data_IF_433180929905
#
_entry.id   IF_433180929905
#
_cell.length_a   1.000
_cell.length_b   1.000
_cell.length_c   1.000
_cell.angle_alpha   90.00
_cell.angle_beta   90.00
_cell.angle_gamma   90.00
#
_symmetry.space_group_name_H-M   'P 1'
#
loop_
_entity.id
_entity.type
_entity.pdbx_description
1 polymer ?
#
# COMPACT_ATOMS: atom_id res chain seq x y z
N UNK A 1 13.31 -8.34 -9.93
CA UNK A 1 12.05 -8.01 -11.08
C UNK A 1 11.73 -9.76 -11.07
N UNK A 2 10.49 -10.09 -11.59
CA UNK A 2 9.93 -10.99 -11.52
C UNK A 2 8.44 -10.62 -12.64
N UNK A 3 8.75 -11.87 -13.72
CA UNK A 3 7.39 -11.79 -14.71
C UNK A 3 6.74 -13.12 -14.52
N UNK A 4 5.41 -12.71 -15.04
CA UNK A 4 4.67 -13.72 -15.09
C UNK A 4 4.72 -15.58 -15.84
N UNK A 5 5.59 -14.93 -17.14
CA UNK A 5 6.00 -15.94 -18.18
C UNK A 5 6.83 -16.41 -17.26
N UNK A 6 8.15 -16.10 -16.43
CA UNK A 6 9.07 -17.00 -16.05
C UNK A 6 8.50 -17.48 -15.46
N UNK A 7 7.81 -17.10 -14.46
CA UNK A 7 6.98 -17.66 -12.85
C UNK A 7 6.23 -19.38 -13.59
N UNK A 8 5.05 -18.47 -14.84
CA UNK A 8 4.57 -19.60 -15.08
C UNK A 8 5.61 -21.13 -15.74
N UNK A 9 6.27 -20.38 -16.33
CA UNK A 9 7.55 -21.65 -17.19
C UNK A 9 8.24 -22.48 -15.42
N UNK A 10 8.30 -21.78 -14.55
CA UNK A 10 9.47 -22.09 -13.35
C UNK A 10 8.01 -23.20 -12.59
N UNK A 11 7.00 -22.70 -12.30
CA UNK A 11 6.41 -23.52 -11.34
C UNK A 11 5.78 -25.14 -12.40
N UNK A 12 5.51 -24.85 -13.59
CA UNK A 12 4.78 -25.97 -14.26
C UNK A 12 6.02 -27.09 -14.46
N UNK A 13 7.52 -26.90 -14.37
CA UNK A 13 8.60 -27.37 -14.00
C UNK A 13 8.53 -28.26 -12.81
N UNK A 14 8.24 -26.94 -11.70
CA UNK A 14 8.37 -27.71 -10.66
C UNK A 14 7.62 -28.87 -10.50
N UNK A 15 6.00 -28.65 -10.73
CA UNK A 15 5.05 -29.15 -10.70
C UNK A 15 5.20 -30.68 -11.35
N UNK A 16 5.19 -30.99 -12.55
CA UNK A 16 6.42 -31.96 -13.19
C UNK A 16 7.17 -32.59 -12.48
N UNK A 17 8.05 -31.84 -11.35
CA UNK A 17 9.45 -32.58 -11.02
C UNK A 17 8.58 -33.19 -9.63
N UNK A 18 7.58 -32.99 -9.12
CA UNK A 18 7.11 -33.48 -7.85
C UNK A 18 6.35 -34.48 -8.36
N UNK A 19 5.29 -34.01 -9.29
CA UNK A 19 4.73 -35.20 -9.82
C UNK A 19 6.00 -36.63 -10.51
N UNK A 20 6.86 -36.53 -10.72
CA UNK A 20 7.58 -37.69 -10.87
C UNK A 20 7.83 -37.75 -9.69
N UNK A 21 8.22 -37.24 -8.88
CA UNK A 21 8.48 -38.06 -7.37
C UNK A 21 7.66 -38.43 -6.57
N UNK A 22 6.21 -38.30 -7.00
CA UNK A 22 5.31 -39.14 -6.81
C UNK A 22 4.90 -40.40 -7.61
N UNK A 23 5.77 -40.12 -8.33
CA UNK A 23 4.92 -41.35 -9.50
C UNK A 23 3.59 -41.43 -10.11
N UNK A 24 3.09 -39.92 -10.22
CA UNK A 24 1.73 -39.85 -11.09
C UNK A 24 2.14 -40.35 -12.60
N UNK A 25 0.40 -40.54 -12.90
CA UNK A 25 0.29 -40.33 -14.33
C UNK A 25 0.10 -39.10 -15.17
N UNK A 26 -0.36 -39.16 -16.24
CA UNK A 26 -0.56 -38.19 -17.38
C UNK A 26 -1.39 -37.02 -16.18
N UNK A 27 -2.58 -37.48 -15.96
CA UNK A 27 -3.67 -37.00 -15.69
C UNK A 27 -3.67 -36.04 -14.19
N UNK A 28 -3.07 -36.48 -13.10
CA UNK A 28 -2.72 -36.11 -11.76
C UNK A 28 -1.73 -34.78 -12.40
N UNK A 29 -1.09 -35.50 -12.99
CA UNK A 29 0.37 -34.53 -13.03
C UNK A 29 -0.33 -32.88 -14.26
N UNK A 30 -0.80 -33.61 -15.15
CA UNK A 30 -1.07 -31.93 -15.64
C UNK A 30 -2.55 -31.30 -14.55
N UNK A 31 -3.00 -31.65 -13.80
CA UNK A 31 -4.08 -30.92 -12.47
C UNK A 31 -2.75 -30.67 -11.66
N UNK A 32 -1.78 -30.98 -11.16
CA UNK A 32 -0.51 -30.36 -10.71
C UNK A 32 -0.12 -28.93 -11.24
N UNK A 33 -0.02 -29.40 -12.51
CA UNK A 33 0.63 -28.22 -13.73
C UNK A 33 -0.38 -26.97 -13.17
N UNK A 34 -1.86 -27.37 -13.77
CA UNK A 34 -2.95 -26.36 -13.77
C UNK A 34 -3.09 -25.88 -11.96
N UNK A 35 -2.90 -26.42 -11.06
CA UNK A 35 -2.86 -25.59 -10.08
C UNK A 35 -1.85 -25.08 -9.20
N UNK A 36 -0.69 -25.44 -9.98
CA UNK A 36 0.73 -24.37 -10.01
C UNK A 36 0.27 -23.30 -10.86
N UNK A 37 -0.05 -23.04 -11.75
CA UNK A 37 -0.39 -21.74 -13.10
C UNK A 37 -1.22 -20.87 -13.03
N UNK A 38 -2.53 -21.79 -12.39
CA UNK A 38 -3.41 -20.77 -11.68
C UNK A 38 -3.45 -20.07 -10.27
N UNK A 39 -2.44 -20.58 -9.01
CA UNK A 39 -1.79 -19.92 -8.11
C UNK A 39 -1.46 -18.51 -8.88
N UNK A 40 -0.02 -18.87 -9.79
CA UNK A 40 0.55 -17.40 -10.05
C UNK A 40 -0.45 -16.38 -11.22
N UNK A 41 -1.53 -17.18 -11.93
CA UNK A 41 -2.04 -16.21 -12.29
C UNK A 41 -2.91 -15.54 -11.67
N UNK A 42 -3.60 -16.10 -10.54
CA UNK A 42 -4.38 -15.04 -9.81
C UNK A 42 -3.60 -14.32 -8.54
N UNK A 43 -2.38 -14.33 -8.31
CA UNK A 43 -1.47 -13.53 -7.91
C UNK A 43 -1.39 -12.60 -8.73
N UNK A 44 -1.45 -12.84 -10.40
CA UNK A 44 -1.08 -11.51 -10.98
C UNK A 44 -2.32 -10.53 -11.50
N UNK A 45 -3.35 -11.57 -11.45
CA UNK A 45 -4.90 -10.97 -11.43
C UNK A 45 -5.10 -9.98 -10.41
N UNK A 46 -4.65 -10.34 -9.56
CA UNK A 46 -5.21 -9.67 -8.18
C UNK A 46 -5.14 -8.41 -8.44
N UNK A 47 -3.95 -7.91 -9.03
CA UNK A 47 -2.98 -6.25 -9.23
C UNK A 47 -3.11 -6.13 -10.64
N UNK A 48 -3.72 -5.47 -10.38
CA UNK A 48 -4.45 -4.54 -11.84
C UNK A 48 -4.38 -3.16 -12.01
N UNK A 49 -4.09 -2.31 -13.24
CA UNK A 49 -3.74 -0.89 -13.99
C UNK A 49 -5.46 -1.02 -14.11
N UNK A 50 -5.72 0.23 -13.63
CA UNK A 50 -6.75 1.08 -14.27
C UNK A 50 -6.82 2.30 -14.87
N UNK A 51 -7.32 1.88 -15.94
CA UNK A 51 -6.90 3.33 -16.90
C UNK A 51 -8.09 4.19 -17.25
N UNK A 52 -7.66 5.28 -16.41
CA UNK A 52 -8.66 6.01 -16.50
C UNK A 52 -9.19 7.64 -17.46
N UNK A 53 -10.03 7.13 -18.43
CA UNK A 53 -9.97 8.59 -19.30
C UNK A 53 -11.24 9.70 -18.81
N UNK A 54 -10.90 10.88 -18.52
CA UNK A 54 -12.33 11.52 -17.49
C UNK A 54 -12.47 11.10 -16.64
N UNK A 55 -14.24 10.71 -16.27
CA UNK A 55 -15.00 10.23 -15.03
C UNK A 55 -15.03 8.78 -15.03
N UNK A 56 -14.73 7.82 -16.34
CA UNK A 56 -14.87 6.79 -16.84
C UNK A 56 -13.41 5.62 -16.69
N UNK A 57 -13.77 4.80 -15.83
CA UNK A 57 -12.92 3.31 -15.78
C UNK A 57 -12.87 2.48 -17.48
N UNK A 58 -11.64 2.96 -18.01
CA UNK A 58 -11.40 2.19 -19.58
C UNK A 58 -10.85 1.05 -19.90
N UNK A 59 -10.41 0.87 -19.05
CA UNK A 59 -9.59 -0.75 -18.94
C UNK A 59 -9.14 -1.13 -17.40
N UNK A 60 -9.17 -2.50 -16.91
CA UNK A 60 -8.91 -3.06 -15.92
C UNK A 60 -7.47 -4.16 -16.79
N UNK A 61 -6.42 -3.42 -16.36
CA UNK A 61 -5.35 -4.63 -17.06
C UNK A 61 -4.57 -5.28 -16.25
N UNK A 62 -4.36 -7.01 -16.18
CA UNK A 62 -3.37 -7.19 -14.62
C UNK A 62 -2.26 -6.72 -15.03
N UNK A 63 -1.43 -6.82 -13.63
CA UNK A 63 0.53 -6.46 -14.18
C UNK A 63 0.78 -8.06 -14.50
N UNK A 64 1.56 -7.74 -15.88
CA UNK A 64 2.34 -8.81 -16.04
C UNK A 64 3.54 -9.18 -15.77
N UNK A 65 4.33 -8.52 -14.53
CA UNK A 65 5.32 -8.54 -14.03
C UNK A 65 5.38 -7.91 -12.70
N UNK A 66 5.88 -7.68 -11.89
CA UNK A 66 5.94 -7.35 -10.71
C UNK A 66 7.85 -6.96 -10.57
N UNK A 67 7.84 -5.41 -10.36
CA UNK A 67 9.22 -4.69 -9.69
C UNK A 67 9.41 -4.46 -8.03
N UNK A 68 10.17 -4.13 -7.41
CA UNK A 68 10.21 -3.22 -6.30
C UNK A 68 9.79 -1.91 -6.45
N UNK A 69 8.91 -1.26 -6.20
CA UNK A 69 8.13 -0.19 -5.95
C UNK A 69 8.92 1.44 -5.21
N UNK A 70 9.61 1.91 -6.06
CA UNK A 70 10.00 3.50 -5.36
C UNK A 70 9.05 4.14 -4.72
N UNK A 71 9.82 5.12 -3.90
CA UNK A 71 9.05 6.11 -3.41
C UNK A 71 8.53 7.63 -4.96
N UNK A 72 8.91 7.03 -5.90
CA UNK A 72 8.31 7.66 -7.25
C UNK A 72 7.45 7.39 -7.86
N UNK A 73 7.41 5.65 -7.41
CA UNK A 73 6.04 4.77 -8.29
C UNK A 73 4.73 5.48 -7.44
N UNK A 74 5.26 5.37 -6.14
CA UNK A 74 4.01 4.99 -5.12
C UNK A 74 2.31 6.78 -5.65
N UNK A 75 3.06 7.76 -6.21
CA UNK A 75 1.50 8.99 -6.40
C UNK A 75 1.39 7.67 -7.54
N UNK A 76 1.62 7.65 -8.63
CA UNK A 76 1.05 6.85 -9.93
C UNK A 76 0.32 5.66 -9.44
N UNK A 77 0.88 4.87 -8.91
CA UNK A 77 0.22 3.59 -7.91
C UNK A 77 -1.00 3.89 -7.76
N UNK A 78 -0.71 4.84 -6.23
CA UNK A 78 -1.69 5.34 -5.54
C UNK A 78 -3.12 5.60 -6.43
N UNK A 79 -2.77 6.03 -7.92
CA UNK A 79 -4.10 7.02 -8.86
C UNK A 79 -4.42 5.60 -9.27
N UNK A 80 -3.78 4.51 -10.09
CA UNK A 80 -3.96 4.02 -10.87
C UNK A 80 -3.63 2.22 -10.28
N UNK A 81 -3.25 1.93 -10.01
CA UNK A 81 -3.13 0.48 -9.20
C UNK A 81 -3.87 0.12 -8.50
N UNK A 82 -4.57 -1.26 -8.54
CA UNK A 82 -5.30 -1.45 -7.81
C UNK A 82 -4.98 -3.09 -7.60
N UNK A 83 -5.34 -3.28 -5.95
CA UNK A 83 -5.49 -4.41 -5.34
C UNK A 83 -6.58 -5.45 -4.90
N UNK A 84 -6.73 -6.41 -6.00
CA UNK A 84 -8.10 -7.16 -5.28
C UNK A 84 -7.67 -8.12 -4.03
N UNK A 85 -7.68 -7.52 -2.48
CA UNK A 85 -7.33 -8.63 -1.38
C UNK A 85 -7.46 -9.73 -1.11
N UNK A 86 -9.09 -9.72 -1.47
CA UNK A 86 -9.60 -11.31 -1.05
C UNK A 86 -8.40 -12.46 -2.43
N UNK A 87 -8.74 -12.08 -4.01
CA UNK A 87 -8.04 -12.91 -4.63
C UNK A 87 -6.74 -13.18 -4.36
N UNK A 88 -5.97 -11.72 -3.91
CA UNK A 88 -4.33 -11.79 -3.55
C UNK A 88 -4.19 -12.76 -2.41
N UNK A 89 -5.13 -12.50 -0.98
CA UNK A 89 -5.29 -13.50 0.11
C UNK A 89 -5.33 -15.28 -0.29
N UNK A 90 -6.35 -15.09 -1.16
CA UNK A 90 -6.78 -16.66 -1.36
C UNK A 90 -5.73 -17.68 -1.93
N UNK A 91 -5.13 -17.02 -3.34
CA UNK A 91 -4.15 -17.18 -3.80
C UNK A 91 -2.94 -17.78 -3.29
N UNK A 92 -2.17 -16.57 -2.15
CA UNK A 92 -1.17 -16.76 -1.19
C UNK A 92 -1.64 -17.76 -0.04
N UNK A 93 -2.86 -18.15 0.46
CA UNK A 93 -3.25 -19.53 1.02
C UNK A 93 -2.87 -20.56 0.17
N UNK A 94 -3.41 -20.67 -1.28
CA UNK A 94 -3.16 -21.38 -1.52
C UNK A 94 -1.68 -22.01 -2.14
N UNK A 95 -0.96 -21.12 -2.30
CA UNK A 95 0.41 -20.94 -2.45
C UNK A 95 1.13 -22.01 -0.58
N UNK A 96 1.05 -21.32 0.53
CA UNK A 96 1.22 -21.58 1.22
C UNK A 96 0.86 -22.80 2.02
N UNK A 97 0.00 -23.35 1.40
CA UNK A 97 -0.58 -24.86 1.62
C UNK A 97 0.54 -25.66 0.84
N UNK A 98 0.76 -25.54 -0.06
CA UNK A 98 1.69 -26.12 -1.42
C UNK A 98 3.46 -26.16 -1.08
N UNK A 99 3.64 -27.03 0.17
CA UNK A 99 5.39 -26.63 0.40
C UNK A 99 6.39 -27.28 -1.49
N UNK A 100 5.85 -27.78 -1.85
CA UNK A 100 6.63 -28.77 -3.48
C UNK A 100 7.03 -27.31 -4.08
N UNK A 101 5.93 -26.38 -3.80
CA UNK A 101 6.29 -25.08 -5.05
C UNK A 101 6.71 -23.98 -4.36
N UNK A 102 7.20 -23.82 -3.70
CA UNK A 102 7.54 -22.89 -2.42
C UNK A 102 8.72 -22.07 -3.02
N UNK A 103 9.25 -21.12 -3.74
CA UNK A 103 10.23 -20.74 -4.14
C UNK A 103 10.67 -19.24 -3.19
N UNK A 104 11.73 -18.73 -3.78
CA UNK A 104 12.01 -17.35 -3.24
C UNK A 104 11.69 -16.74 -4.17
N UNK A 105 11.16 -16.12 -5.27
CA UNK A 105 10.92 -15.61 -6.40
C UNK A 105 9.23 -15.58 -5.61
N UNK A 106 8.02 -16.73 -5.94
CA UNK A 106 6.95 -16.63 -5.24
C UNK A 106 6.58 -16.08 -3.74
N UNK A 107 7.76 -15.99 -3.31
CA UNK A 107 8.03 -15.49 -1.32
C UNK A 107 8.04 -14.15 -1.54
N UNK A 108 8.84 -13.41 -2.49
CA UNK A 108 9.32 -12.42 -2.23
C UNK A 108 7.81 -11.18 -3.31
N UNK A 109 7.07 -11.91 -4.35
CA UNK A 109 6.40 -11.41 -5.01
C UNK A 109 5.09 -11.38 -3.55
N UNK A 110 4.56 -12.41 -3.23
CA UNK A 110 3.65 -12.62 -2.19
C UNK A 110 4.21 -11.50 -1.23
N UNK A 111 5.29 -11.44 -0.48
CA UNK A 111 5.71 -10.74 0.88
C UNK A 111 5.78 -8.81 0.16
N UNK A 112 6.12 -8.95 -1.01
CA UNK A 112 6.02 -7.32 -1.72
C UNK A 112 4.78 -6.83 -2.21
N UNK A 113 4.03 -8.03 -2.76
CA UNK A 113 2.64 -6.91 -2.79
C UNK A 113 1.63 -6.81 -2.04
N UNK A 114 1.21 -7.99 -0.53
CA UNK A 114 1.04 -7.37 0.34
C UNK A 114 1.12 -6.35 1.50
N UNK A 115 2.40 -6.00 1.39
CA UNK A 115 3.31 -4.90 1.98
C UNK A 115 2.88 -3.71 1.12
N UNK A 116 3.22 -4.05 0.18
CA UNK A 116 3.01 -2.65 -0.81
C UNK A 116 1.44 -1.97 -0.93
N UNK A 117 0.49 -3.41 -0.50
CA UNK A 117 -0.88 -3.21 -0.79
C UNK A 117 -1.27 -2.37 0.36
N UNK A 118 -0.64 -2.67 1.49
CA UNK A 118 -1.06 -2.18 2.97
C UNK A 118 -0.76 -0.49 3.17
N UNK A 119 0.90 -0.21 2.25
CA UNK A 119 1.33 1.23 2.40
C UNK A 119 0.62 1.93 1.40
N UNK A 120 0.01 1.92 0.59
CA UNK A 120 -0.82 2.01 -0.53
C UNK A 120 -2.71 2.33 0.06
N UNK A 121 -2.86 1.45 0.64
CA UNK A 121 -4.34 1.73 1.58
C UNK A 121 -4.10 2.28 2.69
N UNK A 122 -3.35 2.70 3.13
CA UNK A 122 -3.17 3.53 4.37
C UNK A 122 -2.69 4.33 3.98
N UNK A 123 -1.87 4.95 2.93
CA UNK A 123 -1.25 6.18 2.41
C UNK A 123 -2.85 6.65 1.86
N UNK A 124 -3.57 5.99 1.16
CA UNK A 124 -4.85 6.63 0.79
C UNK A 124 -5.80 6.66 1.30
N UNK A 125 -5.97 6.23 3.13
CA UNK A 125 -7.05 6.31 4.23
C UNK A 125 -6.31 7.43 4.71
N UNK A 126 -5.07 8.43 4.22
CA UNK A 126 -4.58 9.63 5.26
C UNK A 126 -5.13 10.03 4.48
N UNK A 127 -5.13 10.29 3.10
CA UNK A 127 -5.32 11.65 1.93
C UNK A 127 -6.39 11.64 2.09
N UNK A 128 -7.55 10.47 1.95
CA UNK A 128 -9.16 10.77 2.33
C UNK A 128 -9.45 11.71 3.40
N UNK A 129 -8.57 11.74 4.41
CA UNK A 129 -8.75 11.96 5.63
C UNK A 129 -8.06 13.34 6.27
N UNK A 130 -6.96 13.74 5.49
CA UNK A 130 -6.47 15.13 5.19
C UNK A 130 -6.69 15.57 4.20
N UNK A 131 -7.04 15.35 3.43
CA UNK A 131 -7.05 16.39 2.01
C UNK A 131 -8.81 16.59 2.19
N UNK A 132 -9.04 18.20 1.61
CA UNK A 132 -10.72 18.19 1.33
C UNK A 132 -10.65 17.05 0.11
N UNK A 133 -12.31 16.73 0.39
CA UNK A 133 -12.45 15.66 -0.52
C UNK A 133 -12.31 16.14 -2.02
N UNK A 134 -12.93 17.35 -2.43
CA UNK A 134 -12.22 17.95 -4.02
C UNK A 134 -11.45 17.45 -4.10
N UNK A 135 -10.08 18.30 -3.62
CA UNK A 135 -8.86 17.71 -3.36
C UNK A 135 -8.29 16.03 -3.79
N UNK A 136 -9.32 15.12 -3.06
CA UNK A 136 -9.07 13.71 -2.77
C UNK A 136 -9.44 13.39 -4.03
N UNK A 137 -10.64 13.53 -4.81
CA UNK A 137 -11.17 13.08 -5.93
C UNK A 137 -10.20 13.91 -7.35
N UNK A 138 -9.87 14.99 -7.12
CA UNK A 138 -9.12 15.86 -8.28
C UNK A 138 -7.04 15.11 -8.66
N UNK A 139 -6.95 14.65 -7.03
CA UNK A 139 -5.86 13.92 -6.82
C UNK A 139 -5.96 12.46 -7.41
N UNK A 140 -6.87 11.83 -7.45
CA UNK A 140 -6.83 10.13 -7.41
C UNK A 140 -7.37 10.30 -8.74
N UNK A 141 -8.09 11.30 -9.70
CA UNK A 141 -8.47 11.19 -11.07
C UNK A 141 -7.34 11.72 -11.46
N UNK A 142 -6.40 11.81 -11.33
CA UNK A 142 -5.56 12.65 -12.01
C UNK A 142 -5.93 14.04 -12.93
N UNK A 143 -6.59 15.01 -12.54
CA UNK A 143 -7.20 15.77 -13.08
C UNK A 143 -6.06 17.48 -13.10
N UNK A 144 -5.43 17.89 -13.79
CA UNK A 144 -4.36 19.00 -13.60
C UNK A 144 -5.35 19.84 -13.51
N UNK A 145 -6.82 20.19 -14.39
CA UNK A 145 -7.33 21.36 -14.46
C UNK A 145 -8.10 21.61 -13.11
N UNK A 146 -8.29 20.87 -11.95
CA UNK A 146 -8.99 21.10 -11.14
C UNK A 146 -7.37 21.59 -9.65
N UNK A 147 -6.64 21.01 -10.30
CA UNK A 147 -5.31 21.43 -9.42
C UNK A 147 -4.99 23.05 -9.82
N UNK A 148 -4.91 24.01 -10.48
CA UNK A 148 -4.63 25.02 -10.54
C UNK A 148 -5.80 26.15 -9.94
N UNK A 149 -6.87 25.81 -10.27
CA UNK A 149 -8.27 25.86 -9.56
C UNK A 149 -8.47 26.07 -7.82
N UNK A 150 -7.52 24.73 -7.77
CA UNK A 150 -7.91 24.58 -6.36
C UNK A 150 -6.41 25.72 -5.48
N UNK A 151 -5.58 25.59 -6.09
CA UNK A 151 -4.50 27.11 -5.54
C UNK A 151 -4.93 28.11 -5.02
N UNK A 152 -5.95 28.85 -6.21
CA UNK A 152 -6.49 30.51 -6.19
C UNK A 152 -7.20 30.45 -4.83
N UNK A 153 -8.15 29.16 -5.07
CA UNK A 153 -9.41 29.04 -4.27
C UNK A 153 -8.83 28.61 -2.68
N UNK A 154 -7.60 28.24 -2.42
CA UNK A 154 -6.98 27.56 -1.37
C UNK A 154 -6.57 29.12 -0.59
N UNK A 155 -5.60 29.98 -1.49
CA UNK A 155 -5.17 30.97 -0.56
C UNK A 155 -6.38 32.10 -0.39
N UNK A 156 -7.76 32.31 -1.18
CA UNK A 156 -8.43 33.42 -1.02
C UNK A 156 -9.24 32.49 0.63
N UNK A 157 -9.60 31.48 0.66
CA UNK A 157 -10.36 30.58 2.00
C UNK A 157 -9.23 30.77 3.41
N UNK A 158 -7.89 30.57 2.46
CA UNK A 158 -6.44 30.90 3.77
C UNK A 158 -6.65 32.30 4.40
N UNK A 159 -6.93 33.33 3.63
CA UNK A 159 -6.86 34.86 3.75
C UNK A 159 -8.37 34.74 4.50
N UNK A 160 -9.26 34.49 4.07
CA UNK A 160 -10.48 34.63 5.03
C UNK A 160 -10.62 33.72 6.37
N UNK A 161 -10.22 32.77 6.14
CA UNK A 161 -10.10 32.10 7.62
C UNK A 161 -9.18 33.32 8.66
N UNK A 162 -8.10 33.65 8.36
CA UNK A 162 -7.17 34.79 9.00
C UNK A 162 -7.29 35.92 9.02
N UNK A 163 -8.22 36.39 8.49
CA UNK A 163 -9.12 37.84 8.35
C UNK A 163 -10.28 37.35 9.36
N UNK A 164 -11.11 36.48 9.57
CA UNK A 164 -11.88 35.90 10.37
C UNK A 164 -11.22 35.86 12.13
N UNK A 165 -9.95 35.17 11.69
CA UNK A 165 -9.49 34.92 13.45
C UNK A 165 -8.65 36.35 13.79
N UNK A 166 -7.96 37.06 13.08
CA UNK A 166 -7.47 38.42 13.63
C UNK A 166 -8.32 39.31 13.73
N UNK A 167 -9.99 39.09 13.34
CA UNK A 167 -11.05 40.17 13.72
C UNK A 167 -11.64 39.26 14.56
N UNK A 168 -11.88 38.16 15.03
CA UNK A 168 -12.11 37.83 16.71
C UNK A 168 -11.05 38.12 17.74
N UNK A 169 -9.73 38.14 17.34
CA UNK A 169 -8.49 38.55 18.47
C UNK A 169 -9.24 40.04 18.54
N UNK A 170 -9.30 40.91 17.65
CA UNK A 170 -9.40 42.41 17.57
C UNK A 170 -10.51 42.62 18.36
N UNK A 171 -11.97 41.73 18.10
CA UNK A 171 -12.79 41.96 19.16
C UNK A 171 -12.65 42.10 20.55
N UNK A 172 -12.15 40.30 20.70
CA UNK A 172 -11.61 40.24 22.29
C UNK A 172 -10.77 41.23 23.26
N UNK A 173 -10.01 41.88 22.88
CA UNK A 173 -9.05 42.56 22.59
C UNK A 173 -9.75 43.72 23.51
N UNK A 174 -11.69 44.17 22.98
CA UNK A 174 -11.61 45.16 23.70
C UNK A 174 -12.39 45.11 24.93
N UNK A 175 -12.99 43.99 25.07
CA UNK A 175 -13.98 43.72 26.31
C UNK A 175 -13.00 43.08 27.65
N UNK A 176 -12.64 42.34 26.99
CA UNK A 176 -11.45 41.41 28.59
C UNK A 176 -9.99 41.53 28.31
N UNK A 177 -9.02 41.86 29.03
CA UNK A 177 -8.18 41.41 29.13
C UNK A 177 -6.52 40.55 29.02
N UNK A 178 -7.87 39.80 29.49
CA UNK A 178 -7.32 37.68 29.74
C UNK A 178 -7.41 37.40 28.21
N UNK A 179 -8.85 37.71 27.25
CA UNK A 179 -9.01 36.92 26.35
C UNK A 179 -7.68 36.67 25.14
N UNK A 180 -7.25 37.66 24.82
CA UNK A 180 -6.30 37.23 24.14
C UNK A 180 -5.36 36.46 24.40
N UNK A 181 -4.70 36.33 25.60
CA UNK A 181 -4.03 35.42 25.87
C UNK A 181 -4.72 33.93 25.79
N UNK A 182 -6.09 33.67 26.33
CA UNK A 182 -6.51 32.71 26.73
C UNK A 182 -6.46 32.08 24.73
N UNK A 183 -7.30 33.43 24.15
CA UNK A 183 -7.23 32.62 22.19
C UNK A 183 -5.54 32.41 21.68
N UNK A 184 -4.50 33.01 21.89
CA UNK A 184 -3.32 32.61 21.84
C UNK A 184 -3.24 31.25 22.43
N UNK A 185 -3.92 30.80 23.45
CA UNK A 185 -3.27 29.71 24.40
C UNK A 185 -4.15 28.23 23.52
N UNK A 186 -5.21 28.53 23.27
CA UNK A 186 -6.53 27.68 22.50
C UNK A 186 -5.74 27.09 20.99
N UNK A 187 -5.37 28.53 20.34
CA UNK A 187 -5.10 28.22 19.19
C UNK A 187 -3.31 27.32 18.91
N UNK A 188 -2.43 27.68 20.06
CA UNK A 188 -1.74 27.06 20.31
C UNK A 188 -1.53 25.55 20.46
N UNK A 189 -2.53 24.96 21.18
CA UNK A 189 -3.37 23.78 21.69
C UNK A 189 -3.53 23.04 20.45
N UNK A 190 -4.51 23.87 19.82
CA UNK A 190 -4.83 23.17 18.32
C UNK A 190 -3.71 22.89 17.45
N UNK A 191 -3.14 23.77 17.20
CA UNK A 191 -1.61 23.55 16.37
C UNK A 191 -1.09 22.43 16.47
N UNK A 192 -0.83 22.26 17.99
CA UNK A 192 -0.22 21.06 18.38
C UNK A 192 -0.44 20.13 18.64
N UNK A 193 -1.98 20.17 19.00
CA UNK A 193 -2.51 18.57 18.80
C UNK A 193 -2.49 17.83 17.10
N UNK A 194 -3.10 19.20 16.31
CA UNK A 194 -3.03 18.51 14.74
C UNK A 194 -1.37 18.11 14.11
N UNK A 195 -0.54 19.29 14.84
CA UNK A 195 1.04 18.45 14.43
C UNK A 195 1.05 17.31 14.76
N UNK A 196 0.80 17.09 16.30
CA UNK A 196 1.11 15.62 16.68
C UNK A 196 0.12 14.71 16.33
N UNK A 197 -0.63 14.72 15.75
CA UNK A 197 -1.29 13.83 14.82
C UNK A 197 -1.04 13.62 13.78
N UNK A 198 -0.33 14.65 12.84
CA UNK A 198 0.01 14.16 11.06
C UNK A 198 1.52 13.87 11.24
N UNK A 199 2.41 14.04 12.50
CA UNK A 199 3.79 13.60 12.84
C UNK A 199 3.73 11.96 13.40
N UNK A 200 2.48 11.57 14.23
CA UNK A 200 2.29 10.08 14.12
C UNK A 200 2.02 9.65 12.97
N UNK A 201 0.86 10.02 11.92
CA UNK A 201 0.77 9.50 10.88
C UNK A 201 2.10 9.35 9.71
N UNK A 202 3.13 10.76 10.08
CA UNK A 202 4.18 10.18 9.12
C UNK A 202 4.98 9.82 9.79
N UNK A 203 5.27 9.30 10.85
CA UNK A 203 6.27 8.47 11.33
C UNK A 203 5.93 6.77 11.38
N UNK A 204 4.69 6.32 11.43
CA UNK A 204 4.00 5.50 10.87
C UNK A 204 4.18 5.16 9.45
N UNK A 205 3.91 5.91 8.13
CA UNK A 205 4.17 5.77 6.87
C UNK A 205 5.47 5.62 6.89
N UNK A 206 6.44 6.79 7.11
CA UNK A 206 8.00 5.99 7.68
C UNK A 206 8.48 4.58 7.73
N UNK A 207 7.78 4.38 8.86
CA UNK A 207 8.02 3.08 9.56
C UNK A 207 7.70 1.88 8.21
N UNK A 208 6.13 1.93 7.84
CA UNK A 208 5.77 0.94 6.67
C UNK A 208 6.72 0.96 5.39
N UNK A 209 7.34 1.74 4.98
CA UNK A 209 8.18 2.44 3.94
C UNK A 209 9.40 1.52 4.23
N UNK A 210 9.98 2.08 5.53
CA UNK A 210 11.05 1.22 5.78
C UNK A 210 11.09 -0.81 6.06
N UNK A 211 9.34 -0.89 6.58
CA UNK A 211 9.72 -2.21 6.43
C UNK A 211 9.56 -2.90 5.02
N UNK A 212 9.07 -1.97 4.08
CA UNK A 212 8.73 -2.39 2.29
C UNK A 212 10.23 -2.28 1.63
N UNK A 213 10.98 -1.70 2.04
CA UNK A 213 12.54 -1.07 1.61
C UNK A 213 13.19 -2.62 1.90
N UNK A 214 13.38 -3.07 2.69
CA UNK A 214 13.57 -4.49 3.19
C UNK A 214 13.87 -5.08 2.08
N UNK A 215 12.24 -4.89 1.41
CA UNK A 215 11.88 -5.94 0.45
C UNK A 215 12.59 -5.46 -0.86
N UNK A 216 13.45 -4.92 -1.06
CA UNK A 216 14.11 -4.44 -2.67
C UNK A 216 14.45 -5.48 -3.27
N UNK A 217 15.25 -6.59 -3.01
CA UNK A 217 15.99 -7.51 -3.49
C UNK A 217 14.94 -9.19 -3.44
N UNK A 218 15.53 -9.94 -4.34
CA UNK A 218 14.79 -11.37 -3.82
C UNK A 218 15.57 -12.15 -2.91
N UNK A 219 16.95 -12.16 -2.44
CA UNK A 219 17.64 -12.61 -1.53
C UNK A 219 17.80 -12.22 -0.27
N UNK A 220 16.64 -11.38 0.20
CA UNK A 220 16.89 -10.92 1.76
C UNK A 220 16.70 -12.20 2.42
N UNK A 221 16.99 -12.04 3.83
CA UNK A 221 17.15 -12.24 4.74
C UNK A 221 15.63 -11.92 5.78
N UNK A 222 15.37 -13.32 6.16
CA UNK A 222 13.60 -13.23 6.73
C UNK A 222 14.16 -12.70 7.98
N UNK A 223 15.34 -12.98 8.83
CA UNK A 223 15.31 -12.19 10.26
C UNK A 223 14.82 -10.55 9.95
N UNK A 224 15.64 -9.96 8.82
CA UNK A 224 15.84 -9.08 9.34
C UNK A 224 14.34 -8.14 8.45
N UNK A 225 13.57 -8.70 7.45
CA UNK A 225 12.02 -8.90 7.22
C UNK A 225 11.59 -8.77 8.70
N UNK A 226 11.85 -9.80 9.55
CA UNK A 226 10.48 -10.17 10.80
C UNK A 226 11.14 -9.11 11.83
N UNK A 227 12.31 -8.85 11.98
CA UNK A 227 12.48 -7.42 12.87
C UNK A 227 12.36 -5.89 12.50
N UNK A 228 12.12 -5.66 11.07
CA UNK A 228 10.86 -4.90 10.72
C UNK A 228 9.95 -4.32 10.30
N UNK A 229 9.04 -5.96 10.57
CA UNK A 229 7.82 -5.88 10.45
C UNK A 229 6.91 -6.12 12.26
N UNK A 230 8.08 -6.00 13.16
CA UNK A 230 8.03 -5.56 14.43
C UNK A 230 8.10 -4.32 14.79
N UNK A 231 8.86 -4.03 14.26
CA UNK A 231 9.33 -1.91 14.65
C UNK A 231 8.15 -1.94 14.01
N UNK A 232 7.84 -2.13 12.82
CA UNK A 232 6.49 -1.22 12.07
C UNK A 232 5.49 -1.26 13.15
N UNK A 233 5.28 -2.64 13.61
CA UNK A 233 3.87 -2.85 14.14
C UNK A 233 4.01 -2.08 15.47
N UNK A 234 5.49 -1.74 16.17
CA UNK A 234 5.18 -1.58 17.45
C UNK A 234 5.03 0.48 17.31
N UNK A 235 5.20 0.97 16.26
CA UNK A 235 4.36 1.73 15.84
C UNK A 235 3.35 2.64 14.98
N UNK A 236 2.37 1.06 15.20
CA UNK A 236 0.75 0.88 15.26
C UNK A 236 0.40 0.37 13.50
N UNK A 237 1.46 0.06 12.45
CA UNK A 237 1.38 -1.00 11.42
C UNK A 237 0.65 -2.11 11.57
N UNK A 238 -0.55 -2.36 10.78
CA UNK A 238 -1.17 -3.78 10.93
C UNK A 238 -0.80 -4.33 9.48
N UNK A 239 -0.63 -5.08 9.21
CA UNK A 239 -0.06 -6.14 8.36
C UNK A 239 -1.05 -7.34 8.17
N UNK A 240 -1.43 -8.39 7.16
CA UNK A 240 -1.82 -9.14 7.02
C UNK A 240 -1.31 -10.41 7.48
N UNK A 241 -2.00 -11.10 8.04
CA UNK A 241 -1.84 -12.41 8.58
C UNK A 241 -0.95 -13.20 7.71
N UNK A 242 -1.40 -13.42 6.57
CA UNK A 242 -0.48 -14.34 5.44
C UNK A 242 1.43 -13.64 5.48
N UNK A 243 1.50 -12.28 5.97
CA UNK A 243 3.10 -11.81 5.53
C UNK A 243 3.59 -12.38 6.57
N UNK A 244 3.11 -12.52 8.30
CA UNK A 244 3.52 -13.16 9.47
C UNK A 244 3.79 -14.57 8.88
N UNK A 245 2.64 -15.56 8.23
CA UNK A 245 3.25 -16.88 8.37
C UNK A 245 4.07 -17.22 7.19
N UNK A 246 4.10 -16.53 6.19
CA UNK A 246 5.26 -16.78 5.06
C UNK A 246 6.85 -16.34 6.16
N UNK A 247 7.04 -15.41 7.03
CA UNK A 247 8.50 -15.12 7.35
C UNK A 247 7.91 -16.18 8.58
N UNK A 248 7.33 -16.52 8.94
CA UNK A 248 7.14 -17.64 10.06
C UNK A 248 8.18 -18.79 9.56
N UNK A 249 7.64 -19.41 8.52
CA UNK A 249 7.67 -20.35 7.85
C UNK A 249 9.03 -20.20 7.29
N UNK A 250 9.47 -19.01 6.72
CA UNK A 250 10.66 -19.01 6.14
C UNK A 250 11.76 -18.77 6.99
N UNK A 251 11.94 -18.30 8.24
CA UNK A 251 12.86 -18.02 9.34
C UNK A 251 12.67 -19.56 9.96
N UNK A 252 12.05 -20.66 10.05
CA UNK A 252 11.95 -21.75 10.48
C UNK A 252 12.79 -22.92 9.79
N UNK A 253 12.39 -22.54 8.37
CA UNK A 253 13.28 -24.01 7.11
C UNK A 253 14.58 -23.40 6.98
#
# INVERSE_FOLDING_TARGET
MVRKDDLLKYVSEQARMEAKKRNLDEYPTENLVSEATDIVDDLFMSITWEKVEGDVIKSIDPVTSWRHRGANDMESDWRYMHFSRAELQNAAERYLERPWLHCRELDWLIMNAFIYAECQATLDFFRSRIMPLSRYISKKAGSIKWQISSGLWRSIVFLVKWLIWIGVFAATLWFVPIAPVAWIGITVLWQWREWKAQKKINDLMAAMIATYATLSTVSQSWQVVWEELKKSRDAGAVWDGIVYRLVEERTRS
#
